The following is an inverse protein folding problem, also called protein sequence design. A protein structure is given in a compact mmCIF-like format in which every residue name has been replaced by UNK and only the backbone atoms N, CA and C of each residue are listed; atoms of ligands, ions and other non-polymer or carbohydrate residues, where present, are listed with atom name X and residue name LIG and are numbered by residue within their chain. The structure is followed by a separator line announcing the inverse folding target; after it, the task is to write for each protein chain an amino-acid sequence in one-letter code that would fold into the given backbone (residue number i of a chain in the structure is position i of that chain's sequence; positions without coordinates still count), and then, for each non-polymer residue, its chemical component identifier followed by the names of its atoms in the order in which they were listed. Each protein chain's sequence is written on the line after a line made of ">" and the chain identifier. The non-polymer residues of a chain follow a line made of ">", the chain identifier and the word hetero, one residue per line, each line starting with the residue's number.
data_IF_291535121708
#
_entry.id   IF_291535121708
#
_cell.length_a   1.000
_cell.length_b   1.000
_cell.length_c   1.000
_cell.angle_alpha   90.00
_cell.angle_beta   90.00
_cell.angle_gamma   90.00
#
_symmetry.space_group_name_H-M   'P 1'
#
loop_
_entity.id
_entity.type
_entity.pdbx_description
1 polymer ?
#
# COMPACT_ATOMS: atom_id res chain seq x y z
N UNK A 1 13.74 31.31 -4.60
CA UNK A 1 12.87 30.48 -3.61
C UNK A 1 12.24 29.79 -4.85
N UNK A 2 12.71 29.15 -5.34
CA UNK A 2 11.11 27.39 -5.87
C UNK A 2 10.88 27.09 -5.20
N UNK A 3 9.24 27.25 -4.95
CA UNK A 3 8.65 26.01 -4.25
C UNK A 3 8.63 25.07 -5.31
N UNK A 4 9.37 23.74 -4.02
CA UNK A 4 9.21 22.28 -4.81
C UNK A 4 7.40 22.14 -4.80
N UNK A 5 6.62 21.62 -6.28
CA UNK A 5 5.51 21.37 -5.94
C UNK A 5 5.88 19.93 -5.36
N UNK A 6 4.93 19.62 -4.66
CA UNK A 6 4.72 18.03 -4.73
C UNK A 6 4.32 16.97 -6.33
N UNK A 7 4.54 15.90 -6.08
CA UNK A 7 3.82 15.63 -7.74
C UNK A 7 2.44 15.49 -7.37
N UNK A 8 1.46 16.09 -8.23
CA UNK A 8 0.45 16.04 -8.03
C UNK A 8 0.02 14.76 -8.36
N UNK A 9 -0.93 14.70 -7.23
CA UNK A 9 -1.45 12.97 -6.63
C UNK A 9 -2.54 12.89 -7.61
N UNK A 10 -2.30 12.13 -8.65
CA UNK A 10 -3.07 11.30 -9.60
C UNK A 10 -4.44 11.44 -9.01
N UNK A 11 -5.84 11.97 -9.67
CA UNK A 11 -7.33 11.08 -8.84
C UNK A 11 -7.41 10.52 -8.70
N UNK A 12 -7.93 9.89 -7.51
CA UNK A 12 -8.05 8.47 -7.60
C UNK A 12 -9.40 7.56 -8.46
N UNK A 13 -9.26 6.22 -8.75
CA UNK A 13 -10.10 5.83 -9.95
C UNK A 13 -10.80 4.67 -9.51
N UNK A 14 -12.31 4.67 -9.12
CA UNK A 14 -12.56 3.00 -9.01
C UNK A 14 -13.05 2.54 -10.55
N UNK A 15 -12.29 1.06 -10.36
CA UNK A 15 -12.56 0.16 -11.08
C UNK A 15 -13.66 -0.27 -11.12
N UNK A 16 -14.28 -0.35 -11.90
CA UNK A 16 -15.15 -1.62 -12.09
C UNK A 16 -14.81 -2.99 -12.66
N UNK A 17 -15.28 -3.95 -12.38
CA UNK A 17 -14.71 -5.35 -12.97
C UNK A 17 -16.36 -5.97 -12.89
N UNK A 18 -17.33 -6.26 -14.06
CA UNK A 18 -18.46 -6.93 -14.28
C UNK A 18 -18.98 -7.22 -15.61
N UNK A 19 -19.90 -8.09 -15.73
CA UNK A 19 -19.99 -8.42 -17.22
C UNK A 19 -21.07 -7.88 -17.65
N UNK A 20 -21.86 -7.47 -16.89
CA UNK A 20 -23.53 -6.50 -17.39
C UNK A 20 -22.93 -5.58 -17.34
N UNK A 21 -23.35 -4.64 -18.62
CA UNK A 21 -22.80 -3.55 -19.16
C UNK A 21 -23.47 -2.63 -18.42
N UNK A 22 -24.88 -2.76 -18.27
CA UNK A 22 -25.72 -1.61 -18.00
C UNK A 22 -25.51 -1.16 -16.61
N UNK A 23 -25.04 -2.39 -15.63
CA UNK A 23 -24.60 -2.11 -14.02
C UNK A 23 -23.35 -1.02 -14.25
N UNK A 24 -22.27 -1.48 -14.94
CA UNK A 24 -21.04 -0.88 -15.07
C UNK A 24 -21.12 0.31 -15.75
N UNK A 25 -22.20 1.14 -16.92
CA UNK A 25 -22.51 2.31 -17.14
C UNK A 25 -23.23 3.08 -15.75
N UNK A 26 -24.20 2.59 -14.75
CA UNK A 26 -24.61 2.94 -13.82
C UNK A 26 -23.69 2.81 -12.70
N UNK A 27 -22.92 2.37 -12.33
CA UNK A 27 -22.00 2.51 -11.39
C UNK A 27 -21.25 3.39 -12.06
N UNK A 28 -20.34 3.77 -13.20
CA UNK A 28 -19.84 4.65 -13.84
C UNK A 28 -20.05 6.39 -13.67
N UNK A 29 -21.64 6.06 -13.52
CA UNK A 29 -22.40 7.52 -13.70
C UNK A 29 -22.69 7.39 -12.59
N UNK A 30 -22.75 6.79 -11.05
CA UNK A 30 -22.92 7.13 -9.75
C UNK A 30 -21.72 7.89 -9.60
N UNK A 31 -20.12 7.10 -9.60
CA UNK A 31 -19.15 7.37 -9.53
C UNK A 31 -18.67 8.87 -9.89
N UNK A 32 -19.09 9.27 -11.33
CA UNK A 32 -19.02 10.58 -12.00
C UNK A 32 -20.11 11.76 -11.02
N UNK A 33 -20.85 11.42 -10.37
CA UNK A 33 -22.16 12.33 -10.05
C UNK A 33 -21.06 12.77 -8.73
N UNK A 34 -20.25 12.03 -8.08
CA UNK A 34 -19.66 12.54 -7.02
C UNK A 34 -18.15 12.85 -6.92
N UNK A 35 -18.04 13.33 -8.60
CA UNK A 35 -16.16 13.56 -8.90
C UNK A 35 -15.24 12.69 -8.76
N UNK A 36 -15.62 11.43 -8.80
CA UNK A 36 -14.72 9.96 -8.54
C UNK A 36 -14.33 9.70 -10.30
N UNK A 37 -13.25 9.49 -10.49
CA UNK A 37 -12.83 8.60 -12.04
C UNK A 37 -13.53 7.43 -12.20
N UNK A 38 -14.08 7.01 -13.10
CA UNK A 38 -14.35 5.91 -13.05
C UNK A 38 -13.44 5.20 -14.48
N UNK A 39 -13.30 3.97 -14.13
CA UNK A 39 -12.63 2.77 -15.07
C UNK A 39 -13.80 1.34 -15.57
N UNK A 40 -14.16 0.82 -16.70
CA UNK A 40 -15.04 -0.33 -16.40
C UNK A 40 -13.85 -1.37 -17.25
N UNK A 41 -14.20 -2.53 -16.92
CA UNK A 41 -13.79 -3.92 -17.95
C UNK A 41 -14.95 -4.71 -17.62
N UNK A 42 -15.31 -5.71 -18.90
CA UNK A 42 -16.24 -6.92 -18.99
C UNK A 42 -15.62 -7.98 -18.15
N UNK A 43 -14.47 -7.89 -17.93
CA UNK A 43 -13.94 -9.15 -17.65
C UNK A 43 -12.51 -8.71 -16.59
N UNK A 44 -12.25 -9.83 -15.86
CA UNK A 44 -10.84 -9.72 -14.78
C UNK A 44 -9.59 -10.10 -15.95
N UNK A 45 -9.82 -10.52 -16.98
CA UNK A 45 -8.94 -10.97 -18.26
C UNK A 45 -8.57 -9.19 -19.10
N UNK A 46 -9.69 -8.61 -19.53
CA UNK A 46 -9.54 -7.63 -19.66
C UNK A 46 -8.71 -6.40 -18.95
N UNK A 47 -9.42 -6.43 -17.59
CA UNK A 47 -8.41 -5.38 -16.95
C UNK A 47 -7.41 -5.99 -16.33
N UNK A 48 -6.68 -7.23 -16.38
CA UNK A 48 -5.12 -7.64 -16.42
C UNK A 48 -4.32 -7.24 -17.58
N UNK A 49 -5.19 -7.53 -18.87
CA UNK A 49 -4.27 -7.27 -19.87
C UNK A 49 -4.37 -5.59 -19.78
N UNK A 50 -5.15 -4.20 -19.48
CA UNK A 50 -4.85 -3.28 -19.75
C UNK A 50 -3.47 -2.58 -19.15
N UNK A 51 -2.91 -1.52 -19.93
CA UNK A 51 -2.09 -0.82 -19.43
C UNK A 51 -2.56 0.19 -18.17
N UNK A 52 -2.83 -0.28 -16.94
CA UNK A 52 -2.85 0.90 -15.62
C UNK A 52 -2.10 1.71 -15.17
N UNK A 53 -2.58 2.84 -14.95
CA UNK A 53 -1.79 3.99 -14.79
C UNK A 53 -1.60 3.82 -13.10
N UNK A 54 -0.43 3.42 -12.34
CA UNK A 54 -0.13 3.63 -10.74
C UNK A 54 -0.57 4.27 -10.17
N UNK A 55 -2.18 4.82 -10.16
CA UNK A 55 -2.81 5.73 -9.42
C UNK A 55 -3.38 5.32 -8.05
N UNK A 56 -3.65 5.93 -7.30
CA UNK A 56 -4.52 5.70 -6.39
C UNK A 56 -6.01 5.58 -6.88
N UNK A 57 -6.40 4.50 -6.23
CA UNK A 57 -7.93 3.73 -6.78
C UNK A 57 -8.64 2.31 -5.64
N UNK A 58 -9.47 1.77 -6.40
CA UNK A 58 -9.88 0.33 -5.91
C UNK A 58 -10.91 0.00 -6.71
N UNK A 59 -10.51 -1.52 -6.57
CA UNK A 59 -11.45 -2.41 -7.41
C UNK A 59 -13.33 -2.47 -6.86
N UNK A 60 -14.10 -2.42 -7.48
CA UNK A 60 -15.59 -2.93 -7.47
C UNK A 60 -15.63 -3.96 -8.40
N UNK A 61 -15.65 -5.20 -8.17
CA UNK A 61 -15.84 -6.93 -8.89
C UNK A 61 -16.97 -7.34 -9.07
N UNK A 62 -17.70 -7.86 -9.61
CA UNK A 62 -18.64 -8.75 -9.90
C UNK A 62 -18.13 -10.44 -9.35
N UNK A 63 -18.78 -11.08 -8.13
CA UNK A 63 -18.33 -12.07 -7.99
C UNK A 63 -18.59 -13.22 -9.26
N UNK A 64 -19.90 -12.96 -9.78
CA UNK A 64 -20.25 -14.00 -10.69
C UNK A 64 -19.99 -13.63 -11.64
N UNK A 65 -18.61 -13.61 -12.64
CA UNK A 65 -18.49 -13.03 -13.84
C UNK A 65 -17.48 -14.63 -14.72
N UNK A 66 -17.80 -14.99 -16.12
CA UNK A 66 -17.69 -16.06 -16.82
C UNK A 66 -16.15 -16.17 -16.95
N UNK A 67 -15.40 -17.32 -16.50
CA UNK A 67 -14.39 -17.79 -16.54
C UNK A 67 -13.64 -17.62 -15.26
N UNK A 68 -13.29 -16.44 -14.86
CA UNK A 68 -12.68 -16.01 -13.69
C UNK A 68 -13.87 -15.70 -12.69
N UNK A 69 -13.75 -16.18 -11.71
CA UNK A 69 -14.80 -15.65 -10.74
C UNK A 69 -14.12 -14.54 -9.86
N UNK A 70 -14.84 -13.26 -9.28
CA UNK A 70 -14.49 -12.43 -7.89
C UNK A 70 -13.39 -12.86 -7.33
N UNK A 71 -13.93 -13.85 -6.81
CA UNK A 71 -12.85 -14.52 -5.53
C UNK A 71 -11.57 -15.10 -6.30
N UNK A 72 -11.69 -15.53 -6.46
CA UNK A 72 -10.55 -16.40 -7.75
C UNK A 72 -9.77 -15.02 -8.05
N UNK A 73 -10.21 -14.13 -9.14
CA UNK A 73 -9.35 -13.03 -9.39
C UNK A 73 -8.74 -12.14 -7.98
N UNK A 74 -9.73 -11.86 -7.39
CA UNK A 74 -9.19 -11.18 -5.61
C UNK A 74 -8.30 -12.14 -5.77
N UNK A 75 -7.80 -13.50 -5.16
CA UNK A 75 -6.34 -14.37 -4.72
C UNK A 75 -5.62 -13.97 -5.89
N UNK A 76 -5.78 -13.65 -7.27
CA UNK A 76 -4.52 -13.71 -8.08
C UNK A 76 -4.19 -12.27 -8.31
N UNK A 77 -4.45 -11.28 -7.81
CA UNK A 77 -3.83 -9.78 -7.81
C UNK A 77 -2.75 -9.57 -7.11
N UNK A 78 -2.01 -10.07 -5.69
CA UNK A 78 -0.99 -10.52 -5.89
C UNK A 78 -0.32 -10.98 -6.63
N UNK A 79 -0.55 -12.06 -7.12
CA UNK A 79 0.59 -12.60 -8.10
C UNK A 79 0.83 -11.20 -8.96
N UNK A 80 -0.23 -10.58 -9.48
CA UNK A 80 -0.13 -9.78 -10.82
C UNK A 80 0.54 -8.61 -10.17
N UNK A 81 1.01 -7.98 -8.91
CA UNK A 81 1.56 -6.98 -8.53
C UNK A 81 0.42 -6.31 -8.24
N UNK A 82 -0.66 -6.14 -8.12
CA UNK A 82 -2.07 -5.84 -7.67
C UNK A 82 -2.34 -5.42 -6.44
N UNK A 83 -2.25 -4.47 -6.07
CA UNK A 83 -2.60 -4.15 -4.31
C UNK A 83 -3.59 -3.05 -4.08
N UNK A 84 -4.34 -2.94 -5.22
CA UNK A 84 -5.49 -2.49 -4.91
C UNK A 84 -6.74 -2.78 -4.32
N UNK A 85 -7.13 -2.24 -2.87
CA UNK A 85 -8.34 -2.38 -2.04
C UNK A 85 -9.94 -2.68 -3.21
N UNK A 86 -10.15 -3.88 -2.84
CA UNK A 86 -11.68 -4.74 -3.53
C UNK A 86 -12.35 -4.67 -2.97
N UNK A 87 -13.27 -4.18 -3.30
CA UNK A 87 -15.25 -4.40 -3.00
C UNK A 87 -15.72 -5.59 -4.24
N UNK A 88 -16.22 -6.43 -3.60
CA UNK A 88 -16.96 -7.53 -4.49
C UNK A 88 -18.31 -7.34 -4.24
N UNK A 89 -19.00 -7.49 -5.53
CA UNK A 89 -20.33 -7.34 -5.90
C UNK A 89 -21.03 -8.88 -6.15
N UNK A 90 -22.39 -9.17 -5.46
CA UNK A 90 -22.91 -10.66 -5.77
C UNK A 90 -24.29 -10.33 -5.76
N UNK A 91 -25.02 -11.08 -6.87
CA UNK A 91 -26.29 -11.34 -7.17
C UNK A 91 -27.36 -12.24 -6.23
N UNK A 92 -26.07 -13.54 -5.20
CA UNK A 92 -26.37 -14.52 -4.59
C UNK A 92 -25.24 -14.18 -3.54
N UNK A 93 -25.07 -13.79 -2.70
CA UNK A 93 -24.28 -13.92 -1.45
C UNK A 93 -24.71 -14.65 -0.34
N UNK A 94 -24.12 -15.64 -0.12
CA UNK A 94 -24.26 -16.61 1.13
C UNK A 94 -23.13 -16.01 2.05
N UNK A 95 -23.20 -16.47 3.49
CA UNK A 95 -22.97 -16.13 4.75
C UNK A 95 -21.20 -16.60 4.32
N UNK A 96 -21.21 -17.85 4.30
CA UNK A 96 -19.91 -18.43 3.80
C UNK A 96 -18.92 -17.86 1.96
N UNK A 97 -19.72 -17.28 1.49
CA UNK A 97 -18.88 -16.08 0.42
C UNK A 97 -18.50 -15.14 1.04
N UNK A 98 -19.01 -14.40 1.37
CA UNK A 98 -18.61 -12.87 2.11
C UNK A 98 -17.58 -13.41 3.12
N UNK A 99 -17.51 -14.42 4.07
CA UNK A 99 -16.53 -14.81 5.02
C UNK A 99 -15.33 -14.87 4.55
N UNK A 100 -15.35 -15.88 3.31
CA UNK A 100 -14.25 -16.11 2.36
C UNK A 100 -13.50 -14.80 1.99
N UNK A 101 -14.41 -13.91 1.04
CA UNK A 101 -14.07 -12.25 0.72
C UNK A 101 -13.51 -11.72 1.89
N UNK A 102 -13.91 -11.43 2.75
CA UNK A 102 -13.15 -10.71 3.86
C UNK A 102 -11.87 -11.21 4.51
N UNK A 103 -11.93 -12.71 4.77
CA UNK A 103 -10.82 -13.43 5.29
C UNK A 103 -9.78 -13.13 4.37
N UNK A 104 -10.28 -12.95 2.75
CA UNK A 104 -8.72 -12.78 1.59
C UNK A 104 -9.02 -11.35 1.35
N UNK A 105 -8.89 -10.57 2.53
CA UNK A 105 -9.17 -9.06 2.58
C UNK A 105 -9.35 -8.22 1.57
N UNK A 106 -10.71 -8.40 0.98
CA UNK A 106 -11.70 -7.84 0.78
C UNK A 106 -12.08 -6.48 1.60
N UNK A 107 -12.36 -5.56 1.03
CA UNK A 107 -13.08 -4.47 2.08
C UNK A 107 -13.82 -4.17 2.31
N UNK A 108 -15.02 -4.99 1.79
CA UNK A 108 -16.40 -5.26 2.15
C UNK A 108 -16.94 -5.65 0.38
N UNK A 109 -17.95 -6.23 0.65
CA UNK A 109 -19.04 -7.27 0.09
C UNK A 109 -20.32 -6.61 -0.28
N UNK A 110 -20.62 -6.47 -1.26
CA UNK A 110 -22.31 -5.91 -1.33
C UNK A 110 -23.23 -6.86 -1.43
N UNK A 111 -24.21 -7.35 -1.24
CA UNK A 111 -25.13 -8.21 -2.15
C UNK A 111 -26.28 -7.45 -2.95
N UNK A 112 -26.39 -7.59 -4.37
CA UNK A 112 -27.33 -7.17 -5.30
C UNK A 112 -28.44 -7.35 -4.85
N UNK A 113 -29.43 -6.64 -4.97
CA UNK A 113 -29.69 -5.30 -5.04
C UNK A 113 -29.08 -4.64 -4.19
N UNK A 114 -28.17 -3.46 -4.31
CA UNK A 114 -27.89 -2.84 -3.08
C UNK A 114 -27.81 -1.29 -3.01
N UNK A 115 -27.92 -0.66 -2.30
CA UNK A 115 -28.27 1.28 -2.48
C UNK A 115 -27.02 1.93 -2.60
N UNK A 116 -27.13 2.88 -4.00
CA UNK A 116 -26.02 3.75 -3.76
C UNK A 116 -25.39 4.03 -2.76
N UNK A 117 -25.85 4.72 -1.97
CA UNK A 117 -24.79 5.67 -0.62
C UNK A 117 -24.35 3.84 -0.10
N UNK A 118 -24.34 2.47 0.11
CA UNK A 118 -23.85 1.39 0.44
C UNK A 118 -22.30 1.10 -0.45
N UNK A 119 -22.64 1.67 -1.70
CA UNK A 119 -21.80 1.58 -2.57
C UNK A 119 -20.58 2.96 -1.92
N UNK A 120 -21.05 3.66 -2.00
CA UNK A 120 -20.25 5.17 -1.84
C UNK A 120 -19.37 5.13 -0.59
N UNK A 121 -19.72 4.29 0.12
CA UNK A 121 -19.57 4.71 1.45
C UNK A 121 -18.15 3.61 1.19
N UNK A 122 -18.79 2.19 0.80
CA UNK A 122 -17.56 1.32 0.63
C UNK A 122 -16.56 1.56 -0.28
N UNK A 123 -16.57 2.18 -1.56
CA UNK A 123 -15.52 2.91 -2.23
C UNK A 123 -15.10 4.07 -1.13
N UNK A 124 -15.15 4.95 -0.77
CA UNK A 124 -14.37 6.19 0.60
C UNK A 124 -13.99 5.10 0.99
N UNK A 125 -14.13 4.09 2.17
CA UNK A 125 -13.28 3.03 2.73
C UNK A 125 -12.41 2.25 2.35
N UNK A 126 -12.48 1.99 1.06
CA UNK A 126 -11.56 1.39 0.07
C UNK A 126 -10.46 2.32 -0.03
N UNK A 127 -10.80 3.48 -0.67
CA UNK A 127 -9.75 4.62 -1.60
C UNK A 127 -9.01 5.42 0.06
N UNK A 128 -9.43 5.29 0.99
CA UNK A 128 -8.85 5.69 2.05
C UNK A 128 -7.58 4.88 2.45
N UNK A 129 -8.10 3.56 2.37
CA UNK A 129 -7.19 2.54 2.88
C UNK A 129 -6.01 1.93 1.39
N UNK A 130 -6.13 2.28 0.80
CA UNK A 130 -4.93 2.78 -0.64
C UNK A 130 -4.11 3.82 -0.41
N UNK A 131 -4.44 5.17 0.30
CA UNK A 131 -4.10 6.23 0.84
C UNK A 131 -3.24 5.80 1.58
N UNK A 132 -3.61 5.25 2.94
CA UNK A 132 -2.82 4.81 3.82
C UNK A 132 -1.71 4.14 3.22
N UNK A 133 -2.30 2.81 2.86
CA UNK A 133 -1.00 2.16 2.31
C UNK A 133 -0.20 2.59 1.18
N UNK A 134 -0.09 3.30 0.25
CA UNK A 134 0.63 4.07 -0.46
C UNK A 134 1.62 4.99 0.25
N UNK A 135 1.16 5.75 1.21
CA UNK A 135 1.89 6.69 2.24
C UNK A 135 2.91 5.75 2.75
N UNK A 136 2.31 4.59 3.45
CA UNK A 136 3.29 3.99 3.84
C UNK A 136 4.81 2.96 3.03
N UNK A 137 4.05 2.54 2.13
CA UNK A 137 5.11 1.48 0.91
C UNK A 137 5.91 3.13 0.20
N UNK A 138 5.27 4.25 0.38
CA UNK A 138 6.27 5.31 0.19
C UNK A 138 7.62 5.72 1.11
N UNK A 139 6.87 5.78 2.18
CA UNK A 139 7.75 6.28 3.47
C UNK A 139 8.84 4.92 3.41
N UNK A 140 8.40 4.03 3.64
CA UNK A 140 9.39 2.79 3.59
C UNK A 140 10.33 2.64 2.52
N UNK A 141 9.85 3.32 1.53
CA UNK A 141 11.22 3.25 -0.05
C UNK A 141 11.98 4.54 0.63
N UNK A 142 11.49 5.65 1.09
CA UNK A 142 12.35 6.46 1.13
C UNK A 142 13.42 6.20 1.95
N UNK A 143 13.01 5.30 3.26
CA UNK A 143 13.68 4.58 4.58
C UNK A 143 14.97 3.95 3.71
N UNK A 144 14.67 3.15 2.81
CA UNK A 144 15.21 1.85 2.02
C UNK A 144 16.50 2.97 1.26
N UNK A 145 16.32 3.89 0.44
CA UNK A 145 16.89 4.71 -0.12
C UNK A 145 18.04 5.12 0.66
N UNK A 146 17.78 6.01 1.88
CA UNK A 146 18.37 6.61 2.82
C UNK A 146 19.10 5.25 3.62
N UNK A 147 18.93 4.33 3.94
CA UNK A 147 19.85 3.55 4.43
C UNK A 147 20.48 2.76 3.45
N UNK A 148 20.54 2.75 1.99
CA UNK A 148 21.44 2.36 0.82
C UNK A 148 22.48 3.66 0.85
N UNK A 149 22.10 4.75 1.39
CA UNK A 149 23.52 5.53 1.34
C UNK A 149 24.19 5.33 2.53
N UNK A 150 24.10 4.59 3.68
CA UNK A 150 25.09 4.27 4.58
C UNK A 150 26.02 3.20 3.89
N UNK A 151 27.53 3.61 4.41
CA UNK A 151 28.77 2.90 4.35
C UNK A 151 28.41 1.66 5.17
N UNK A 152 29.47 0.54 4.81
CA UNK A 152 29.21 -0.65 5.68
C UNK A 152 29.14 -0.36 7.18
N UNK A 153 30.80 0.23 7.40
CA UNK A 153 30.39 1.06 9.11
C UNK A 153 29.58 1.40 9.73
N UNK A 154 28.58 2.19 8.65
CA UNK A 154 27.45 3.23 9.39
C UNK A 154 26.52 2.52 9.68
N UNK A 155 26.62 1.25 8.75
CA UNK A 155 25.11 -0.18 8.51
C UNK A 155 25.42 -0.40 10.08
N UNK A 156 26.64 -1.29 10.34
CA UNK A 156 27.39 -1.76 11.90
C UNK A 156 26.81 -0.60 12.82
N UNK A 157 27.28 0.15 12.83
CA UNK A 157 26.88 1.51 14.17
C UNK A 157 25.68 1.64 14.10
N UNK A 158 24.83 1.41 12.67
CA UNK A 158 23.09 1.72 13.08
C UNK A 158 23.02 0.21 13.87
N UNK A 159 23.00 -0.46 13.37
CA UNK A 159 22.64 -2.23 13.85
C UNK A 159 23.10 -1.66 15.31
N UNK A 160 23.95 -1.58 15.80
CA UNK A 160 24.18 -1.82 17.43
C UNK A 160 23.74 -0.65 17.79
N UNK A 161 23.85 0.74 17.90
CA UNK A 161 22.81 1.60 18.23
C UNK A 161 21.77 1.44 18.63
N UNK A 162 21.14 1.00 17.41
CA UNK A 162 19.77 0.31 17.73
C UNK A 162 19.12 -0.47 18.39
N UNK A 163 20.30 -1.45 18.83
CA UNK A 163 20.09 -2.26 19.60
C UNK A 163 20.71 -2.08 21.12
N UNK A 164 20.96 -0.55 21.63
CA UNK A 164 20.99 0.01 22.90
C UNK A 164 22.12 -0.06 23.07
N UNK A 165 23.14 -0.23 22.07
CA UNK A 165 24.45 -0.47 22.77
C UNK A 165 25.22 0.81 23.03
N UNK A 166 25.86 1.03 24.27
CA UNK A 166 26.88 2.65 24.43
C UNK A 166 28.02 2.64 22.95
N UNK A 167 28.22 4.05 23.17
CA UNK A 167 29.21 4.14 22.25
C UNK A 167 30.94 3.14 22.47
N UNK A 168 31.08 2.90 23.92
CA UNK A 168 32.48 2.23 24.31
C UNK A 168 32.04 0.55 23.84
N UNK A 169 30.37 0.24 23.89
CA UNK A 169 30.35 -1.09 23.89
C UNK A 169 30.69 -1.20 21.84
N UNK A 170 29.83 -0.63 21.09
CA UNK A 170 30.28 -0.60 20.09
C UNK A 170 31.85 -0.45 19.32
N UNK A 171 32.50 0.28 20.24
CA UNK A 171 33.80 0.53 20.19
C UNK A 171 35.02 -0.41 20.18
N UNK A 172 34.61 -1.11 21.34
CA UNK A 172 34.80 -2.58 21.51
C UNK A 172 34.82 -3.68 20.61
N UNK A 173 33.31 -3.73 20.25
CA UNK A 173 32.96 -4.34 19.13
C UNK A 173 33.74 -4.48 18.25
N UNK A 174 33.91 -3.06 17.26
CA UNK A 174 34.01 -2.90 15.90
C UNK A 174 35.59 -2.67 16.05
N UNK A 175 36.28 -2.67 16.83
CA UNK A 175 37.80 -2.65 17.18
C UNK A 175 38.21 -0.72 16.65
N UNK A 176 37.05 0.06 17.17
CA UNK A 176 37.07 1.89 16.90
C UNK A 176 37.43 2.19 18.59
N UNK A 177 37.83 3.45 17.64
CA UNK A 177 37.99 4.67 19.14
C UNK A 177 36.37 4.88 19.14
N UNK A 178 35.86 5.42 20.50
CA UNK A 178 34.62 5.98 20.96
C UNK A 178 34.37 7.21 19.76
N UNK A 179 35.72 7.84 19.92
CA UNK A 179 35.30 9.44 18.89
C UNK A 179 35.43 9.01 17.59
N UNK A 180 35.47 7.69 16.91
CA UNK A 180 35.53 7.08 15.69
C UNK A 180 33.62 7.05 15.98
N UNK A 181 33.61 6.27 16.42
CA UNK A 181 31.73 6.03 16.73
C UNK A 181 30.90 7.05 16.77
N UNK A 182 31.09 7.90 17.45
CA UNK A 182 30.49 9.33 17.77
C UNK A 182 30.03 10.26 16.62
N UNK A 183 31.13 9.58 15.36
CA UNK A 183 31.19 10.42 13.82
C UNK A 183 30.73 9.39 13.35
N UNK A 184 31.15 8.42 13.35
CA UNK A 184 29.44 7.32 12.26
C UNK A 184 28.24 7.18 12.87
N UNK A 185 27.76 7.49 14.28
CA UNK A 185 26.76 7.56 14.38
C UNK A 185 25.94 9.09 14.31
N UNK A 186 26.58 10.03 14.11
CA UNK A 186 26.37 11.10 13.61
C UNK A 186 26.16 11.11 12.51
N UNK A 187 27.08 10.73 11.31
CA UNK A 187 26.65 10.42 9.61
C UNK A 187 25.48 9.60 9.65
N UNK A 188 24.81 8.72 10.79
CA UNK A 188 23.67 7.71 10.42
C UNK A 188 22.61 8.83 10.54
N UNK A 189 22.77 9.23 11.48
CA UNK A 189 21.30 9.94 12.21
C UNK A 189 21.26 11.40 10.69
N UNK A 190 21.93 11.53 10.46
CA UNK A 190 22.03 12.47 9.02
C UNK A 190 21.60 11.89 8.14
N UNK A 191 21.96 11.34 7.32
CA UNK A 191 21.78 10.87 6.37
C UNK A 191 20.61 9.31 6.63
N UNK A 192 20.38 9.31 7.74
CA UNK A 192 18.50 8.54 7.94
C UNK A 192 17.30 9.44 8.03
N UNK A 193 18.02 11.02 8.34
CA UNK A 193 17.45 11.92 8.39
C UNK A 193 16.68 11.40 10.09
N UNK A 194 16.90 10.82 11.30
CA UNK A 194 17.07 10.81 12.14
C UNK A 194 17.02 12.19 13.42
N UNK A 195 15.70 12.19 13.78
CA UNK A 195 15.69 13.49 14.80
C UNK A 195 16.24 12.81 16.37
N UNK A 196 15.91 12.04 16.47
CA UNK A 196 16.37 10.90 17.75
C UNK A 196 16.62 9.70 17.66
N UNK A 197 17.06 9.47 19.06
CA UNK A 197 17.21 7.90 18.97
C UNK A 197 16.35 6.81 18.59
N UNK A 198 15.33 7.50 19.27
CA UNK A 198 13.84 6.68 19.87
C UNK A 198 13.63 6.49 18.38
N UNK A 199 13.48 7.49 17.33
CA UNK A 199 13.81 7.94 15.86
C UNK A 199 13.67 6.85 15.13
N UNK A 200 15.35 6.89 14.84
CA UNK A 200 16.18 5.88 14.57
C UNK A 200 15.93 4.51 14.64
N UNK A 201 15.51 4.01 15.94
CA UNK A 201 15.19 2.43 16.26
C UNK A 201 13.86 2.39 15.56
N UNK A 202 12.75 3.38 15.53
CA UNK A 202 11.80 2.78 14.61
C UNK A 202 12.24 2.46 13.34
N UNK A 203 12.87 3.50 12.46
CA UNK A 203 13.20 3.29 11.03
C UNK A 203 13.67 1.99 10.71
N UNK A 204 14.90 1.42 12.01
CA UNK A 204 15.58 0.57 11.42
C UNK A 204 14.72 -1.24 12.18
N UNK A 205 13.22 -0.91 12.49
CA UNK A 205 12.58 -1.53 13.15
C UNK A 205 11.67 -1.99 11.79
N UNK A 206 11.42 -0.49 11.26
CA UNK A 206 10.71 -0.87 9.56
C UNK A 206 11.19 -1.30 8.97
N UNK A 207 12.60 -1.23 9.15
CA UNK A 207 13.83 -1.79 7.59
C UNK A 207 13.77 -2.92 8.33
N UNK A 208 13.66 -3.72 9.00
CA UNK A 208 13.74 -5.22 9.16
C UNK A 208 15.05 -5.27 10.15
N UNK A 209 16.08 -4.38 10.26
CA UNK A 209 17.13 -4.31 11.11
C UNK A 209 17.25 -5.26 11.96
N UNK A 210 16.66 -5.06 12.78
CA UNK A 210 16.48 -5.80 14.18
C UNK A 210 15.77 -7.15 14.59
N UNK A 211 15.88 -7.80 13.80
CA UNK A 211 15.00 -9.19 13.81
C UNK A 211 16.51 -10.15 14.10
N UNK A 212 16.78 -9.62 15.49
CA UNK A 212 17.82 -11.53 15.44
C UNK A 212 17.66 -11.39 16.96
#
# INVERSE_FOLDING_TARGET
>A
MTRNAAPATAAPTVIVVDDDADLREALAGLFRSVDLAAATYASAADFLAARRTDGPGCLVVDVRMPGLSGLDFQAQLADHGIHLPIILMTGHGDIPMSVRAMKAGAVDFLAKPFRDQDMLDAVSAALARDVERRTRDTGLQALRTAYETLTGREREVMAQVTAGLMNKQIAGNLNLSEITIKIHRGNVMKKMAARSLADLVRMAEALGINQT
#
